data_IF_591160961831
#
_entry.id   IF_591160961831
#
_cell.length_a   1.000
_cell.length_b   1.000
_cell.length_c   1.000
_cell.angle_alpha   90.00
_cell.angle_beta   90.00
_cell.angle_gamma   90.00
#
_symmetry.space_group_name_H-M   'P 1'
#
loop_
_entity.id
_entity.type
_entity.pdbx_description
1 polymer ?
#
# COMPACT_ATOMS: atom_id res chain seq x y z
N UNK A 1 12.10 11.77 -15.09
CA UNK A 1 11.18 10.71 -14.56
C UNK A 1 9.82 11.56 -14.18
N UNK A 2 8.43 11.17 -14.43
CA UNK A 2 7.02 11.90 -13.74
C UNK A 2 7.06 10.88 -12.78
N UNK A 3 6.66 11.65 -11.68
CA UNK A 3 6.47 10.75 -10.66
C UNK A 3 5.05 11.24 -9.89
N UNK A 4 4.15 10.22 -10.02
CA UNK A 4 2.55 10.44 -9.35
C UNK A 4 2.47 9.90 -7.70
N UNK A 5 2.38 10.64 -7.35
CA UNK A 5 2.11 10.13 -5.50
C UNK A 5 0.84 10.04 -4.87
N UNK A 6 0.70 9.32 -3.84
CA UNK A 6 -1.12 9.00 -3.74
C UNK A 6 -0.67 8.47 -2.09
N UNK A 7 -1.84 8.47 -1.57
CA UNK A 7 -2.56 7.80 -0.61
C UNK A 7 -3.22 7.12 -0.12
N UNK A 8 -3.72 6.54 0.99
CA UNK A 8 -5.18 6.69 1.26
C UNK A 8 -5.49 7.64 2.97
N UNK A 9 -4.25 8.25 3.23
CA UNK A 9 -4.23 9.13 4.64
C UNK A 9 -4.91 10.19 4.04
N UNK A 10 -5.26 10.81 3.30
CA UNK A 10 -5.74 11.97 2.52
C UNK A 10 -4.18 13.12 2.38
N UNK A 11 -4.71 14.09 1.61
CA UNK A 11 -3.69 15.03 0.73
C UNK A 11 -2.50 15.74 1.36
N UNK A 12 -3.21 15.84 3.00
CA UNK A 12 -2.53 16.82 4.24
C UNK A 12 -1.55 15.72 5.04
N UNK A 13 -1.56 14.63 4.95
CA UNK A 13 -1.38 13.81 5.70
C UNK A 13 0.23 13.83 5.43
N UNK A 14 0.59 13.72 7.22
CA UNK A 14 1.99 13.66 7.20
C UNK A 14 3.38 12.75 6.44
N UNK A 15 2.63 11.28 6.17
CA UNK A 15 2.96 10.35 5.02
C UNK A 15 3.64 10.77 4.16
N UNK A 16 2.17 11.71 3.45
CA UNK A 16 2.10 11.92 1.86
C UNK A 16 3.96 12.96 2.09
N UNK A 17 3.64 14.20 2.80
CA UNK A 17 4.68 15.05 2.89
C UNK A 17 6.26 14.48 3.21
N UNK A 18 6.52 13.29 3.78
CA UNK A 18 7.63 12.21 3.40
C UNK A 18 8.01 11.86 2.08
N UNK A 19 6.46 10.99 1.68
CA UNK A 19 6.55 10.43 0.29
C UNK A 19 7.13 11.43 -0.85
N UNK A 20 6.64 12.67 -0.40
CA UNK A 20 6.79 13.65 -1.58
C UNK A 20 8.42 14.44 -1.40
N UNK A 21 8.99 14.11 0.17
CA UNK A 21 10.52 14.40 0.05
C UNK A 21 11.13 13.31 -0.63
N UNK A 22 10.48 12.09 0.12
CA UNK A 22 11.84 11.14 -0.95
C UNK A 22 12.03 10.91 -2.09
N UNK A 23 10.80 11.46 -3.07
CA UNK A 23 10.69 11.26 -4.42
C UNK A 23 11.24 12.56 -5.21
N UNK A 24 11.44 13.49 -4.03
CA UNK A 24 12.14 15.08 -4.89
C UNK A 24 13.71 14.38 -4.95
N UNK A 25 14.29 13.38 -4.15
CA UNK A 25 15.68 12.93 -4.43
C UNK A 25 15.56 12.36 -6.19
N UNK A 26 14.81 11.99 -6.46
CA UNK A 26 14.58 10.84 -7.92
C UNK A 26 14.32 11.96 -8.99
N UNK A 27 13.41 13.08 -8.60
CA UNK A 27 12.71 13.96 -9.58
C UNK A 27 12.46 15.33 -9.25
N UNK A 28 11.87 16.27 -10.33
CA UNK A 28 11.37 17.64 -9.50
C UNK A 28 10.28 17.72 -10.40
N UNK A 29 9.88 16.80 -11.75
CA UNK A 29 8.30 16.64 -12.16
C UNK A 29 7.31 15.23 -10.95
N UNK A 30 7.17 15.99 -9.74
CA UNK A 30 6.32 15.37 -9.25
C UNK A 30 4.81 16.18 -9.37
N UNK A 31 3.57 14.69 -9.32
CA UNK A 31 2.13 15.10 -9.65
C UNK A 31 2.05 14.36 -7.92
N UNK A 32 0.78 15.50 -7.41
CA UNK A 32 0.09 14.59 -6.02
C UNK A 32 -1.26 14.75 -6.63
N UNK A 33 -1.74 13.19 -6.02
CA UNK A 33 -3.19 12.95 -6.72
C UNK A 33 -3.46 12.12 -5.50
N UNK A 34 -4.72 13.04 -4.42
CA UNK A 34 -4.70 12.20 -3.41
C UNK A 34 -6.13 12.04 -2.82
N UNK A 35 -6.79 11.34 -1.72
CA UNK A 35 -8.37 11.48 -1.19
C UNK A 35 -8.00 12.71 -0.48
N UNK A 36 -9.13 13.56 -0.39
CA UNK A 36 -9.71 14.43 0.56
C UNK A 36 -9.52 14.63 2.13
N UNK A 37 -9.62 13.17 2.47
CA UNK A 37 -9.80 13.20 3.87
C UNK A 37 -9.24 11.33 3.73
N UNK A 38 -9.37 10.94 5.13
CA UNK A 38 -8.53 9.59 5.00
C UNK A 38 -9.72 8.72 4.66
N UNK A 39 -9.26 6.90 4.50
CA UNK A 39 -9.86 6.64 3.55
C UNK A 39 -9.30 4.96 3.85
N UNK A 40 -8.61 4.82 5.21
CA UNK A 40 -8.02 3.28 5.85
C UNK A 40 -8.72 2.45 5.81
N UNK A 41 -8.79 1.16 5.14
CA UNK A 41 -9.55 -0.02 5.25
C UNK A 41 -11.18 0.32 4.11
N UNK A 42 -10.71 1.30 3.11
CA UNK A 42 -11.41 1.37 1.76
C UNK A 42 -11.40 -0.32 0.71
N UNK A 43 -10.14 -0.82 1.23
CA UNK A 43 -9.36 -1.34 -0.15
C UNK A 43 -9.58 -0.91 -1.10
N UNK A 44 -9.43 -1.79 -2.41
CA UNK A 44 -9.36 -1.66 -3.70
C UNK A 44 -10.57 -1.32 -4.10
N UNK A 45 -11.35 -0.55 -3.34
CA UNK A 45 -12.60 -0.01 -4.15
C UNK A 45 -12.52 1.35 -4.89
N UNK A 46 -13.87 0.87 -6.01
CA UNK A 46 -13.73 2.07 -6.91
C UNK A 46 -15.28 3.31 -6.89
N UNK A 47 -15.33 3.96 -6.94
CA UNK A 47 -16.37 4.76 -6.48
C UNK A 47 -17.56 4.79 -7.99
N UNK A 48 -18.58 4.30 -7.99
CA UNK A 48 -19.23 4.04 -9.22
C UNK A 48 -20.46 4.55 -8.72
N UNK A 49 -21.32 5.01 -7.56
CA UNK A 49 -22.42 4.98 -7.37
C UNK A 49 -22.92 6.32 -6.96
N UNK A 50 -22.11 7.21 -7.29
CA UNK A 50 -21.66 8.67 -7.44
C UNK A 50 -20.49 8.83 -7.70
N UNK A 51 -20.70 11.12 -8.28
CA UNK A 51 -19.91 11.47 -8.48
C UNK A 51 -18.38 12.02 -7.70
N UNK A 52 -17.58 12.13 -8.31
CA UNK A 52 -15.98 12.37 -7.77
C UNK A 52 -15.89 13.76 -8.68
N UNK A 53 -15.31 14.45 -7.29
CA UNK A 53 -14.77 15.77 -7.57
C UNK A 53 -13.62 15.95 -7.41
N UNK A 54 -13.07 16.43 -8.28
CA UNK A 54 -11.16 16.81 -8.46
C UNK A 54 -11.47 18.45 -8.00
N UNK A 55 -10.64 18.42 -6.54
CA UNK A 55 -10.01 19.76 -6.37
C UNK A 55 -8.92 20.27 -6.83
N UNK A 56 -7.92 21.25 -7.75
CA UNK A 56 -6.94 21.87 -8.04
C UNK A 56 -6.40 22.50 -6.27
N UNK A 57 -5.31 22.14 -5.79
CA UNK A 57 -4.69 23.32 -4.74
C UNK A 57 -3.63 23.32 -5.09
N UNK A 58 -3.21 23.14 -5.96
CA UNK A 58 -1.48 23.90 -6.79
C UNK A 58 -1.43 23.38 -8.34
N UNK A 59 -0.26 24.16 -8.40
CA UNK A 59 -0.26 23.65 -10.15
C UNK A 59 -0.39 21.95 -10.41
N UNK A 60 0.60 21.21 -9.78
CA UNK A 60 0.38 19.87 -9.75
C UNK A 60 -0.01 18.83 -8.43
N UNK A 61 -0.95 20.07 -7.75
CA UNK A 61 -1.76 18.96 -6.18
C UNK A 61 -3.09 19.38 -6.54
N UNK A 62 -3.67 17.70 -6.17
CA UNK A 62 -5.30 17.87 -6.62
C UNK A 62 -5.70 17.28 -5.06
N UNK A 63 -6.78 16.91 -5.47
CA UNK A 63 -7.10 15.97 -4.23
C UNK A 63 -8.72 15.59 -5.05
N UNK A 64 -9.38 14.58 -4.47
CA UNK A 64 -10.52 14.01 -4.87
C UNK A 64 -11.58 13.72 -3.74
N UNK A 65 -12.56 13.73 -4.26
CA UNK A 65 -13.45 13.19 -2.89
C UNK A 65 -13.99 11.46 -2.72
N UNK A 66 -12.68 10.93 -3.17
CA UNK A 66 -13.14 9.61 -3.57
C UNK A 66 -11.78 8.82 -3.11
N UNK A 67 -11.50 7.28 -3.54
CA UNK A 67 -10.76 6.36 -2.59
C UNK A 67 -9.28 6.69 -3.31
N UNK A 68 -8.15 6.39 -2.70
CA UNK A 68 -7.02 6.10 -3.54
C UNK A 68 -6.85 5.89 -4.90
N UNK A 69 -8.15 4.68 -5.29
CA UNK A 69 -8.31 3.70 -6.51
C UNK A 69 -8.53 5.26 -7.24
N UNK A 70 -9.55 5.66 -7.07
CA UNK A 70 -10.37 7.05 -7.58
C UNK A 70 -9.20 7.95 -8.20
N UNK A 71 -8.22 8.02 -6.81
CA UNK A 71 -7.09 9.06 -6.99
C UNK A 71 -6.49 8.60 -8.15
N UNK A 72 -5.43 7.59 -8.60
CA UNK A 72 -4.90 7.24 -9.09
C UNK A 72 -5.67 7.06 -10.71
N UNK A 73 -7.01 6.50 -10.96
CA UNK A 73 -7.72 6.34 -11.73
C UNK A 73 -8.04 8.13 -12.85
N UNK A 74 -8.01 9.06 -12.01
CA UNK A 74 -7.97 10.62 -11.95
C UNK A 74 -6.73 11.29 -12.55
N UNK A 75 -6.06 10.86 -11.83
CA UNK A 75 -4.79 11.19 -12.34
C UNK A 75 -4.29 10.52 -13.84
N UNK A 76 -4.20 9.26 -14.14
CA UNK A 76 -3.40 8.82 -14.86
C UNK A 76 -4.54 8.81 -16.41
N UNK A 77 -5.86 8.78 -16.10
CA UNK A 77 -6.68 8.75 -16.84
C UNK A 77 -7.65 10.23 -17.34
N UNK A 78 -7.11 11.27 -16.35
CA UNK A 78 -7.69 11.97 -16.97
C UNK A 78 -6.79 12.98 -16.68
N UNK A 79 -6.12 13.92 -15.76
CA UNK A 79 -4.81 14.68 -15.75
C UNK A 79 -4.06 14.75 -16.43
N UNK A 80 -3.35 13.37 -16.70
CA UNK A 80 -1.97 12.97 -17.17
C UNK A 80 -2.10 11.99 -18.14
N UNK A 81 -3.63 12.15 -18.82
CA UNK A 81 -3.84 11.27 -19.76
C UNK A 81 -2.80 11.06 -21.11
N UNK A 82 -2.36 12.39 -21.31
CA UNK A 82 -1.03 12.44 -22.77
C UNK A 82 -0.14 12.36 -22.09
N UNK A 83 0.40 12.56 -21.31
CA UNK A 83 1.76 12.85 -20.46
C UNK A 83 1.54 11.34 -19.61
N UNK A 84 1.57 10.33 -19.19
CA UNK A 84 1.71 9.80 -18.47
C UNK A 84 2.89 9.37 -17.04
N UNK A 85 2.44 9.40 -15.85
CA UNK A 85 3.94 9.12 -15.01
C UNK A 85 4.66 7.64 -15.39
N UNK A 86 5.43 7.87 -15.36
CA UNK A 86 6.75 7.07 -15.32
C UNK A 86 6.96 6.21 -13.94
N UNK A 87 6.48 6.47 -12.98
CA UNK A 87 6.28 5.82 -11.80
C UNK A 87 5.27 6.31 -11.11
N UNK A 88 4.38 5.37 -9.95
CA UNK A 88 3.26 5.93 -9.21
C UNK A 88 4.09 5.33 -7.82
N UNK A 89 3.95 6.64 -6.62
CA UNK A 89 4.55 5.97 -5.79
C UNK A 89 3.21 6.16 -4.25
N UNK A 90 2.99 5.17 -3.38
CA UNK A 90 1.26 5.08 -2.46
C UNK A 90 1.96 5.02 -1.33
N UNK A 91 1.53 6.24 -0.49
CA UNK A 91 2.31 6.21 1.02
C UNK A 91 2.68 7.66 1.03
N UNK A 92 3.51 7.57 2.45
CA UNK A 92 4.19 6.60 3.40
C UNK A 92 3.02 6.17 3.77
N UNK A 93 2.04 4.67 4.54
CA UNK A 93 1.44 5.16 5.18
C UNK A 93 1.37 4.73 6.22
N UNK A 94 0.80 5.22 7.48
CA UNK A 94 0.84 5.34 9.19
C UNK A 94 0.31 4.25 9.32
N UNK A 95 0.92 2.80 9.06
CA UNK A 95 1.06 1.71 9.45
C UNK A 95 1.04 0.40 8.77
N UNK A 96 2.00 -0.58 9.17
CA UNK A 96 1.69 -1.74 8.14
C UNK A 96 0.97 -2.50 7.35
N UNK A 97 1.35 -2.33 6.34
CA UNK A 97 0.49 -3.33 4.96
C UNK A 97 1.34 -4.69 4.73
N UNK A 98 1.18 -5.76 5.63
CA UNK A 98 2.04 -6.62 5.94
C UNK A 98 1.15 -8.25 5.34
N UNK A 99 1.71 -9.10 5.20
CA UNK A 99 0.68 -10.20 4.64
C UNK A 99 -0.51 -10.16 3.95
N UNK A 100 -1.58 -10.31 3.95
CA UNK A 100 -3.26 -10.59 3.65
C UNK A 100 -3.89 -8.97 4.01
N UNK A 101 -2.85 -8.46 4.83
CA UNK A 101 -3.50 -7.13 5.12
C UNK A 101 -3.01 -5.94 3.60
N UNK A 102 -2.49 -6.55 2.83
CA UNK A 102 -2.52 -6.17 1.35
C UNK A 102 -3.63 -5.82 0.76
N UNK A 103 -4.27 -7.05 0.67
CA UNK A 103 -5.85 -7.14 -0.10
C UNK A 103 -6.92 -6.05 0.31
N UNK A 104 -6.88 -5.87 1.50
CA UNK A 104 -7.38 -4.44 2.33
C UNK A 104 -6.91 -2.93 2.26
N UNK A 105 -5.60 -2.87 2.02
CA UNK A 105 -4.92 -1.72 2.33
C UNK A 105 -5.27 -0.89 1.19
N UNK A 106 -5.80 0.53 1.53
CA UNK A 106 -5.31 1.97 0.25
C UNK A 106 -4.87 1.75 -0.16
N UNK A 107 -3.67 2.03 0.22
CA UNK A 107 -2.46 2.51 0.09
C UNK A 107 -1.65 1.14 -0.97
N UNK A 108 -1.47 0.13 -0.97
CA UNK A 108 -1.39 -0.73 -1.84
C UNK A 108 -2.43 -1.06 -2.93
N UNK A 109 -3.77 -0.50 -2.19
CA UNK A 109 -4.47 -0.90 -3.96
C UNK A 109 -4.38 0.52 -4.83
N UNK A 110 -4.20 1.83 -3.94
CA UNK A 110 -3.53 3.19 -5.44
C UNK A 110 -2.04 2.25 -6.18
N UNK A 111 -1.14 1.60 -5.60
CA UNK A 111 0.06 1.00 -6.51
C UNK A 111 -0.26 -0.19 -6.98
N UNK A 112 -1.58 -0.66 -7.12
CA UNK A 112 -2.27 -1.46 -7.47
C UNK A 112 -2.62 -1.00 -8.70
N UNK A 113 -3.56 -0.18 -8.86
CA UNK A 113 -4.37 0.25 -9.79
C UNK A 113 -3.34 1.32 -10.89
N UNK A 114 -1.83 1.71 -10.34
CA UNK A 114 -0.73 2.22 -11.02
C UNK A 114 -0.25 0.85 -12.03
N UNK A 115 -0.34 0.23 -11.13
CA UNK A 115 0.32 -1.53 -11.99
C UNK A 115 -0.52 -1.57 -13.11
N UNK A 116 -2.03 -1.67 -12.87
CA UNK A 116 -3.10 -2.33 -13.57
C UNK A 116 -2.95 -1.38 -14.87
N UNK A 117 -2.70 0.11 -14.69
CA UNK A 117 -2.58 1.16 -15.73
C UNK A 117 -1.32 0.85 -16.67
N UNK A 118 -0.26 -0.19 -16.20
CA UNK A 118 0.72 -0.23 -17.27
C UNK A 118 2.25 0.46 -16.35
N UNK A 119 1.81 1.28 -15.12
CA UNK A 119 2.81 2.27 -14.43
C UNK A 119 3.37 1.56 -13.48
N UNK A 120 5.20 1.18 -13.37
CA UNK A 120 5.38 0.95 -11.83
C UNK A 120 5.29 1.62 -11.24
N UNK A 121 4.44 0.42 -10.12
CA UNK A 121 4.36 0.95 -8.30
C UNK A 121 4.57 0.03 -7.62
N UNK A 122 4.70 1.40 -6.56
CA UNK A 122 5.46 1.09 -5.20
C UNK A 122 4.61 1.84 -3.86
N UNK A 123 4.18 0.35 -3.06
CA UNK A 123 3.52 1.18 -2.12
C UNK A 123 4.62 0.95 -0.70
N UNK A 124 4.40 2.66 0.26
CA UNK A 124 5.39 2.73 0.91
C UNK A 124 4.60 2.36 2.66
N UNK A 125 4.89 1.83 4.09
CA UNK A 125 4.36 1.84 4.80
C UNK A 125 5.09 2.16 5.71
N UNK A 126 5.23 2.63 7.35
CA UNK A 126 5.69 2.77 8.26
C UNK A 126 4.94 1.80 9.23
N UNK A 127 5.95 0.86 9.96
CA UNK A 127 5.58 0.16 10.90
C UNK A 127 5.26 1.39 12.25
N UNK A 128 4.40 0.86 13.17
CA UNK A 128 4.52 1.66 14.51
C UNK A 128 4.90 1.09 15.46
N UNK A 129 5.28 1.60 16.21
CA UNK A 129 6.07 0.60 17.83
C UNK A 129 4.95 0.08 18.89
N UNK A 130 3.89 1.03 18.87
CA UNK A 130 3.12 1.21 19.96
C UNK A 130 1.72 1.45 19.24
N UNK A 131 0.76 0.87 20.09
CA UNK A 131 -1.19 1.39 19.50
C UNK A 131 -1.31 2.61 20.35
N UNK A 132 -2.06 3.49 19.47
CA UNK A 132 -2.57 4.87 20.27
C UNK A 132 -1.72 5.97 19.90
N UNK A 133 -0.74 5.83 18.92
CA UNK A 133 0.43 7.10 18.31
C UNK A 133 -0.16 8.04 17.79
N UNK A 134 -1.08 7.70 16.98
CA UNK A 134 -2.23 8.86 16.02
C UNK A 134 -1.14 9.65 15.13
N UNK A 135 -1.38 10.78 15.29
CA UNK A 135 -0.48 11.82 14.14
C UNK A 135 0.81 11.83 15.32
N UNK A 136 1.51 11.07 15.44
CA UNK A 136 2.20 10.93 16.08
C UNK A 136 3.28 9.77 15.88
N UNK A 137 2.95 9.13 15.46
CA UNK A 137 3.85 7.96 14.44
C UNK A 137 5.49 8.75 13.80
N UNK A 138 6.39 8.06 14.09
CA UNK A 138 7.73 9.01 13.68
C UNK A 138 7.64 8.29 12.23
N UNK A 139 8.11 8.47 11.09
CA UNK A 139 8.32 8.13 9.71
C UNK A 139 9.86 7.67 9.72
N UNK A 140 10.60 7.64 10.62
CA UNK A 140 11.90 7.93 10.77
C UNK A 140 13.09 7.03 10.56
N UNK A 141 12.16 5.56 9.87
CA UNK A 141 13.12 4.57 9.62
C UNK A 141 12.75 4.52 7.87
N UNK A 142 11.62 4.87 7.40
CA UNK A 142 11.01 5.40 6.14
C UNK A 142 11.65 6.83 5.49
N UNK A 143 11.86 7.47 6.21
CA UNK A 143 13.00 8.96 5.85
C UNK A 143 14.46 8.68 5.60
N UNK A 144 15.32 8.12 6.87
CA UNK A 144 16.41 7.05 6.97
C UNK A 144 16.59 5.89 5.37
N UNK A 145 15.96 5.45 5.38
CA UNK A 145 16.24 4.52 4.63
C UNK A 145 15.32 4.63 3.05
N UNK A 146 13.96 5.20 3.10
CA UNK A 146 13.00 5.47 1.69
C UNK A 146 14.42 5.63 0.29
N UNK A 147 15.31 6.40 0.40
CA UNK A 147 15.98 6.49 -0.93
C UNK A 147 16.93 5.41 -1.13
N UNK A 148 17.23 4.47 -0.18
CA UNK A 148 17.70 3.35 -0.37
C UNK A 148 17.30 2.34 -0.87
N UNK A 149 16.18 2.39 -0.39
CA UNK A 149 14.73 1.76 -0.86
C UNK A 149 14.49 1.37 -2.33
N UNK A 150 14.08 2.74 -2.85
CA UNK A 150 13.32 3.39 -4.06
C UNK A 150 14.40 3.43 -5.54
N UNK A 151 15.79 3.66 -4.79
CA UNK A 151 16.90 3.28 -6.07
C UNK A 151 16.84 2.48 -6.88
N UNK A 152 17.59 1.30 -6.01
CA UNK A 152 17.36 -0.35 -6.77
C UNK A 152 15.79 -0.41 -7.14
N UNK A 153 14.81 0.06 -6.91
CA UNK A 153 12.96 -0.28 -7.27
C UNK A 153 12.92 0.61 -8.79
N UNK A 154 13.90 1.49 -8.72
CA UNK A 154 13.67 2.77 -9.71
C UNK A 154 14.72 1.97 -11.35
N UNK A 155 15.50 2.33 -10.87
CA UNK A 155 16.66 1.15 -11.41
C UNK A 155 16.54 -0.25 -12.21
N UNK A 156 15.61 -0.67 -11.13
CA UNK A 156 15.43 -2.24 -11.59
C UNK A 156 14.43 -2.22 -12.71
N UNK A 157 13.85 -3.05 -13.53
CA UNK A 157 13.59 -3.47 -14.46
C UNK A 157 12.65 -4.92 -14.20
N UNK A 158 11.22 -4.76 -13.50
CA UNK A 158 10.48 -5.89 -13.31
C UNK A 158 9.45 -6.21 -14.22
N UNK A 159 8.79 -7.16 -14.00
CA UNK A 159 7.70 -7.93 -14.68
C UNK A 159 6.48 -6.83 -14.94
N UNK A 160 6.12 -6.72 -16.43
CA UNK A 160 5.00 -6.19 -16.27
C UNK A 160 3.51 -6.20 -14.96
N UNK A 161 3.11 -5.36 -14.92
CA UNK A 161 1.81 -5.36 -13.95
C UNK A 161 2.09 -6.01 -12.61
N UNK A 162 3.86 -6.19 -12.28
CA UNK A 162 4.13 -6.03 -10.53
C UNK A 162 3.91 -4.50 -9.52
N UNK A 163 3.25 -4.87 -8.45
CA UNK A 163 3.44 -4.13 -7.35
C UNK A 163 4.70 -4.20 -6.97
N UNK A 164 5.49 -3.47 -6.40
CA UNK A 164 6.04 -3.73 -4.76
C UNK A 164 5.86 -2.80 -3.85
N UNK A 165 5.79 -3.85 -2.47
CA UNK A 165 4.94 -4.13 -1.44
C UNK A 165 6.08 -3.47 -0.34
N UNK A 166 6.22 -2.00 0.33
CA UNK A 166 7.77 -1.84 1.22
C UNK A 166 7.23 -1.78 2.35
N UNK A 167 7.82 -2.35 3.62
CA UNK A 167 7.28 -1.65 5.11
C UNK A 167 8.23 -1.59 5.73
N UNK A 168 8.81 -0.25 6.20
CA UNK A 168 9.59 -0.20 6.91
C UNK A 168 9.16 -0.38 8.46
N UNK A 169 9.86 -0.95 8.94
CA UNK A 169 10.23 -1.46 10.79
C UNK A 169 9.63 0.02 11.41
N UNK A 170 9.19 -0.48 12.65
CA UNK A 170 8.85 0.02 13.99
C UNK A 170 10.66 0.32 14.18
N UNK A 171 11.54 0.99 13.89
CA UNK A 171 12.84 1.29 14.68
C UNK A 171 13.10 2.74 14.15
N UNK A 172 14.11 3.16 15.00
CA UNK A 172 14.76 4.28 14.49
C UNK A 172 15.47 4.14 13.40
N UNK A 173 16.50 5.06 12.44
CA UNK A 173 16.91 5.25 11.10
C UNK A 173 18.04 4.24 11.47
N UNK A 174 18.80 4.51 12.46
CA UNK A 174 20.02 3.89 12.60
C UNK A 174 20.00 2.57 13.48
N UNK A 175 19.18 2.35 13.61
CA UNK A 175 18.55 0.47 14.37
C UNK A 175 18.33 -0.64 13.24
N UNK A 176 17.55 -0.06 11.64
CA UNK A 176 17.29 -0.45 10.95
C UNK A 176 18.48 -1.61 10.29
N UNK A 177 18.18 -2.77 10.58
CA UNK A 177 19.37 -3.54 10.42
C UNK A 177 19.80 -4.00 8.16
N UNK A 178 18.90 -3.49 7.81
CA UNK A 178 18.81 -3.90 5.92
C UNK A 178 17.87 -3.74 5.57
N UNK A 179 18.04 -4.45 4.39
CA UNK A 179 16.85 -4.33 3.18
C UNK A 179 16.43 -6.20 3.00
N UNK A 180 15.45 -6.39 2.81
CA UNK A 180 15.05 -7.98 2.83
C UNK A 180 13.49 -7.68 1.57
N UNK A 181 14.49 -8.88 0.42
CA UNK A 181 13.38 -9.20 -0.35
C UNK A 181 12.72 -10.53 -0.30
N UNK A 182 11.87 -10.57 0.27
CA UNK A 182 10.39 -11.58 1.10
C UNK A 182 9.49 -11.96 0.50
N UNK A 183 8.57 -13.08 0.70
CA UNK A 183 7.44 -13.43 0.40
C UNK A 183 6.18 -12.78 1.36
N UNK A 184 5.44 -12.47 0.66
CA UNK A 184 4.01 -11.62 1.57
C UNK A 184 3.49 -13.48 2.48
N UNK A 185 3.60 -12.99 3.78
CA UNK A 185 3.42 -13.77 4.72
C UNK A 185 1.71 -14.27 5.18
N UNK A 186 1.11 -14.70 5.91
CA UNK A 186 -0.25 -15.08 6.29
C UNK A 186 -0.90 -14.81 7.67
N UNK A 187 -2.06 -14.30 7.96
CA UNK A 187 -2.15 -14.44 9.34
C UNK A 187 -2.87 -15.30 9.61
N UNK A 188 -3.35 -16.34 10.83
CA UNK A 188 -3.68 -17.15 11.72
C UNK A 188 -5.02 -16.60 11.51
N UNK A 189 -6.54 -16.86 10.36
CA UNK A 189 -7.26 -16.35 10.62
C UNK A 189 -8.24 -17.41 11.38
N UNK A 190 -7.90 -18.06 11.96
CA UNK A 190 -8.43 -19.04 12.79
C UNK A 190 -8.61 -18.35 14.10
N UNK A 191 -7.82 -17.45 14.66
CA UNK A 191 -7.96 -16.58 15.64
C UNK A 191 -8.08 -15.20 15.75
N UNK A 192 -8.93 -14.62 14.84
CA UNK A 192 -9.38 -13.43 14.61
C UNK A 192 -9.92 -13.17 15.63
N UNK A 193 -9.94 -11.99 16.00
CA UNK A 193 -10.75 -11.62 17.58
C UNK A 193 -11.78 -10.61 17.45
N UNK A 194 -12.72 -10.74 17.53
CA UNK A 194 -14.00 -9.87 17.65
C UNK A 194 -13.79 -8.96 19.50
N UNK A 195 -13.73 -7.81 19.54
CA UNK A 195 -13.51 -7.79 20.69
C UNK A 195 -14.88 -6.59 21.18
N UNK A 196 -15.89 -7.07 21.14
CA UNK A 196 -17.05 -7.17 21.89
C UNK A 196 -17.29 -6.06 22.87
N UNK A 197 -18.10 -4.94 22.89
CA UNK A 197 -18.44 -3.76 23.75
C UNK A 197 -19.33 -3.71 23.56
N UNK A 198 -19.90 -2.64 25.04
CA UNK A 198 -21.37 -1.92 25.05
C UNK A 198 -21.52 -0.80 25.20
N UNK A 199 -22.30 0.47 24.24
CA UNK A 199 -22.16 1.29 24.62
C UNK A 199 -22.98 1.86 25.85
N UNK A 200 -23.08 3.42 26.36
CA UNK A 200 -23.66 3.75 27.70
C UNK A 200 -24.84 3.35 27.28
N UNK A 201 -26.03 3.17 26.13
CA UNK A 201 -27.08 3.04 25.88
C UNK A 201 -27.95 1.74 25.74
N UNK A 202 -26.80 0.26 25.99
CA UNK A 202 -27.03 -0.82 26.25
C UNK A 202 -27.12 -1.23 24.54
N UNK A 203 -26.20 -0.90 23.72
CA UNK A 203 -26.26 -1.20 22.17
C UNK A 203 -24.64 -1.87 22.20
N UNK A 204 -24.57 -3.54 21.77
CA UNK A 204 -23.37 -3.71 21.37
C UNK A 204 -22.56 -3.51 20.68
N UNK A 205 -21.42 -3.14 20.32
CA UNK A 205 -20.49 -2.88 19.05
C UNK A 205 -19.31 -3.50 18.97
N UNK A 206 -18.84 -3.89 18.00
CA UNK A 206 -17.21 -4.50 17.52
C UNK A 206 -16.50 -4.43 17.18
N UNK A 207 -15.47 -4.56 17.61
CA UNK A 207 -14.26 -4.17 16.95
C UNK A 207 -13.31 -5.62 16.42
N UNK A 208 -13.02 -5.58 15.41
CA UNK A 208 -12.31 -6.01 14.55
C UNK A 208 -10.17 -6.18 15.01
N UNK A 209 -9.84 -6.83 15.74
CA UNK A 209 -8.41 -7.01 15.96
C UNK A 209 -7.84 -8.53 15.15
N UNK A 210 -6.70 -7.97 14.73
CA UNK A 210 -6.09 -8.84 13.71
C UNK A 210 -5.15 -9.66 14.94
N UNK A 211 -4.80 -10.90 14.62
CA UNK A 211 -3.76 -11.20 15.37
C UNK A 211 -2.38 -12.36 15.07
N UNK A 212 -1.49 -12.57 15.70
CA UNK A 212 -0.22 -12.99 15.10
C UNK A 212 0.02 -14.16 14.75
N UNK A 213 0.55 -14.02 14.19
CA UNK A 213 1.33 -14.55 12.61
C UNK A 213 1.69 -15.77 12.72
N UNK A 214 1.22 -16.69 11.74
CA UNK A 214 1.71 -18.07 11.56
C UNK A 214 3.33 -17.92 11.40
N UNK A 215 4.30 -18.72 12.15
CA UNK A 215 5.80 -19.01 11.83
C UNK A 215 6.59 -19.62 10.82
N UNK A 216 7.08 -18.93 9.51
CA UNK A 216 7.70 -20.11 8.87
C UNK A 216 9.04 -20.46 9.45
N UNK A 217 9.46 -21.59 9.30
CA UNK A 217 10.58 -21.94 9.61
C UNK A 217 12.17 -21.19 8.83
N UNK A 218 11.77 -20.42 7.81
CA UNK A 218 12.78 -19.67 7.17
C UNK A 218 12.90 -17.81 7.89
N UNK A 219 12.03 -17.98 8.20
CA UNK A 219 11.79 -16.47 8.69
C UNK A 219 11.82 -15.20 7.27
N UNK A 220 11.21 -15.39 6.32
CA UNK A 220 11.66 -15.49 4.73
C UNK A 220 9.94 -14.70 4.13
N UNK A 221 9.28 -14.09 5.16
CA UNK A 221 7.66 -13.43 5.16
C UNK A 221 7.96 -12.02 5.57
N UNK A 222 7.19 -11.19 5.02
CA UNK A 222 7.46 -9.50 4.63
C UNK A 222 6.71 -9.01 6.76
N UNK A 223 6.43 -9.83 7.20
CA UNK A 223 6.38 -9.86 9.26
C UNK A 223 7.17 -10.07 9.06
N UNK A 224 8.02 -11.34 9.24
CA UNK A 224 9.16 -11.85 9.78
C UNK A 224 10.06 -11.04 9.67
N UNK A 225 10.60 -10.13 8.16
CA UNK A 225 11.53 -9.62 8.27
C UNK A 225 11.43 -8.05 8.59
N UNK A 226 10.49 -7.57 9.03
CA UNK A 226 10.23 -6.18 9.78
C UNK A 226 10.39 -6.69 11.57
N UNK A 227 10.05 -7.71 11.95
CA UNK A 227 9.60 -7.96 13.07
C UNK A 227 11.32 -8.57 13.29
N UNK A 228 12.27 -8.63 12.80
CA UNK A 228 14.07 -8.80 12.65
C UNK A 228 14.51 -7.74 12.20
N UNK A 229 14.11 -6.59 12.32
CA UNK A 229 14.25 -5.21 12.35
C UNK A 229 14.89 -4.82 10.55
N UNK A 230 14.04 -5.35 9.47
CA UNK A 230 14.77 -4.92 8.56
C UNK A 230 13.33 -4.50 8.03
N UNK A 231 13.87 -3.72 6.63
CA UNK A 231 12.77 -3.35 5.57
C UNK A 231 12.42 -4.62 4.85
N UNK A 232 11.26 -4.69 4.65
CA UNK A 232 11.11 -6.02 3.46
C UNK A 232 10.37 -5.03 2.53
N UNK A 233 10.69 -5.84 1.43
CA UNK A 233 10.21 -4.99 0.14
C UNK A 233 9.59 -6.91 -0.91
N UNK A 234 8.71 -6.92 -1.24
CA UNK A 234 7.65 -7.68 -1.29
C UNK A 234 7.04 -7.35 -3.20
N UNK A 235 7.59 -8.09 -4.25
CA UNK A 235 7.41 -7.94 -5.71
C UNK A 235 5.57 -8.81 -5.27
N UNK A 236 4.65 -8.09 -5.49
CA UNK A 236 3.25 -8.72 -5.67
C UNK A 236 2.72 -8.92 -7.10
N UNK A 237 1.77 -9.50 -7.48
CA UNK A 237 1.21 -10.08 -8.96
C UNK A 237 -0.31 -9.45 -8.15
N UNK A 238 -0.33 -9.11 -9.71
CA UNK A 238 -2.04 -8.86 -10.06
C UNK A 238 -2.82 -9.49 -10.62
N UNK A 239 -1.97 -10.53 -11.41
CA UNK A 239 -2.87 -11.85 -12.26
C UNK A 239 -2.90 -12.70 -10.77
N UNK A 240 -4.47 -12.72 -10.08
CA UNK A 240 -4.97 -13.29 -9.14
C UNK A 240 -5.54 -15.24 -9.40
N UNK A 241 -4.77 -15.47 -10.56
CA UNK A 241 -4.88 -16.56 -11.19
C UNK A 241 -4.24 -17.81 -10.79
N UNK A 242 -5.25 -18.98 -10.13
CA UNK A 242 -4.52 -19.51 -9.49
C UNK A 242 -3.78 -20.64 -10.25
N UNK A 243 -2.54 -20.56 -11.17
CA UNK A 243 -2.27 -21.58 -12.12
C UNK A 243 -2.07 -22.92 -11.91
N UNK A 244 -1.65 -23.35 -10.68
CA UNK A 244 -1.72 -24.54 -10.15
C UNK A 244 -3.52 -25.34 -10.39
N UNK A 245 -4.08 -25.23 -10.10
CA UNK A 245 -5.75 -25.16 -10.07
C UNK A 245 -6.08 -25.52 -11.49
N UNK A 246 -5.68 -24.88 -12.56
CA UNK A 246 -6.23 -24.59 -13.58
C UNK A 246 -6.39 -25.71 -14.74
N UNK A 247 -5.73 -26.80 -14.58
CA UNK A 247 -5.59 -27.61 -15.01
C UNK A 247 -6.84 -28.99 -14.21
N UNK A 248 -6.80 -29.30 -13.25
CA UNK A 248 -7.86 -29.95 -12.23
C UNK A 248 -9.24 -29.58 -12.12
N UNK A 249 -9.30 -28.06 -12.53
CA UNK A 249 -10.81 -27.70 -12.56
C UNK A 249 -11.26 -27.41 -14.21
N UNK A 250 -10.91 -27.58 -15.13
CA UNK A 250 -10.78 -27.85 -16.44
C UNK A 250 -10.95 -28.80 -16.45
N UNK A 251 -10.30 -30.25 -15.57
CA UNK A 251 -11.24 -31.67 -15.74
C UNK A 251 -12.22 -32.14 -15.64
N UNK A 252 -12.69 -30.90 -14.27
CA UNK A 252 -14.18 -31.49 -13.55
C UNK A 252 -15.11 -30.67 -14.77
N UNK A 253 -15.00 -30.44 -15.96
CA UNK A 253 -15.89 -29.54 -17.09
C UNK A 253 -15.67 -30.50 -18.42
N UNK A 254 -14.58 -31.10 -18.20
CA UNK A 254 -14.37 -32.57 -18.97
C UNK A 254 -15.70 -33.46 -19.25
N UNK A 255 -16.36 -33.88 -18.32
CA UNK A 255 -17.60 -34.34 -18.64
C UNK A 255 -17.95 -34.22 -20.46
N UNK A 256 -17.83 -35.72 -21.05
CA UNK A 256 -18.20 -35.41 -22.58
C UNK A 256 -19.76 -35.20 -23.02
N UNK A 257 -20.11 -35.49 -24.43
CA UNK A 257 -21.34 -35.04 -24.76
C UNK A 257 -22.39 -36.13 -24.31
#
# INVERSE_FOLDING_TARGET
MRILLTNDDGVNAGGLKVLEQLARAFSDDLWVVAPAEEQSGAGHSLTLSRPIRLRKLDERRFCVTGTPTDSVMMAVGHLMRELKPDLVLSGVNRGANLADDVTYSGTVSAAMEGALAGVRAIALSQVYAREGMGDTVPFDAAIGWGERVLRPLIETEFAPRTLVNVNFPALPSDQVKGIRVVRQGFHDYGRARIDQRTDPRGYDYFWFGLRPMVQTPGHDTDIEAVADGYVSVTPLQLDLTHAASMDAIRSAYSYGP
#
